data_IF_582554248486
#
_entry.id   IF_582554248486
#
_cell.length_a   1.000
_cell.length_b   1.000
_cell.length_c   1.000
_cell.angle_alpha   90.00
_cell.angle_beta   90.00
_cell.angle_gamma   90.00
#
_symmetry.space_group_name_H-M   'P 1'
#
loop_
_entity.id
_entity.type
_entity.pdbx_description
1 polymer ?
#
# COMPACT_ATOMS: atom_id res chain seq x y z
N UNK A 1 -22.49 3.37 -7.79
CA UNK A 1 -21.19 2.47 -8.63
C UNK A 1 -20.52 1.91 -7.23
N UNK A 2 -19.88 0.74 -7.37
CA UNK A 2 -18.95 0.41 -6.56
C UNK A 2 -17.27 0.49 -6.62
N UNK A 3 -16.64 0.28 -5.82
CA UNK A 3 -15.20 0.22 -6.57
C UNK A 3 -14.54 -0.41 -5.04
N UNK A 4 -13.22 -0.88 -5.26
CA UNK A 4 -12.38 -1.42 -4.64
C UNK A 4 -10.82 -1.28 -4.91
N UNK A 5 -10.33 -0.04 -3.67
CA UNK A 5 -8.53 0.08 -4.09
C UNK A 5 -7.84 -1.00 -3.40
N UNK A 6 -7.01 -1.83 -3.29
CA UNK A 6 -6.20 -2.14 -2.60
C UNK A 6 -5.64 -3.52 -2.85
N UNK A 7 -5.82 -4.54 -1.85
CA UNK A 7 -5.31 -5.39 -1.84
C UNK A 7 -7.08 -6.52 -2.54
N UNK A 8 -7.01 -7.57 -2.87
CA UNK A 8 -7.92 -8.96 -3.28
C UNK A 8 -7.66 -9.86 -2.82
N UNK A 9 -7.16 -10.72 -3.88
CA UNK A 9 -6.50 -12.44 -3.07
C UNK A 9 -7.98 -13.34 -3.01
N UNK A 10 -8.91 -13.13 -3.25
CA UNK A 10 -10.10 -13.78 -3.52
C UNK A 10 -10.20 -14.68 -4.54
N UNK A 11 -9.60 -14.43 -5.71
CA UNK A 11 -9.78 -15.06 -7.49
C UNK A 11 -8.16 -14.43 -8.19
N UNK A 12 -8.00 -15.39 -8.96
CA UNK A 12 -6.86 -15.41 -9.80
C UNK A 12 -7.42 -14.42 -10.96
N UNK A 13 -6.56 -13.92 -12.18
CA UNK A 13 -6.76 -13.09 -12.80
C UNK A 13 -7.77 -14.06 -13.78
N UNK A 14 -8.78 -14.14 -14.88
CA UNK A 14 -9.40 -14.95 -15.51
C UNK A 14 -10.43 -15.94 -14.88
N UNK A 15 -10.56 -15.79 -13.46
CA UNK A 15 -11.30 -16.39 -12.90
C UNK A 15 -12.32 -16.36 -12.60
N UNK A 16 -13.72 -16.90 -12.04
CA UNK A 16 -14.74 -15.85 -11.31
C UNK A 16 -14.93 -15.46 -10.49
N UNK A 17 -13.81 -15.28 -9.42
CA UNK A 17 -13.20 -14.61 -8.57
C UNK A 17 -12.68 -13.19 -8.30
N UNK A 18 -12.71 -12.85 -9.85
CA UNK A 18 -11.58 -11.60 -9.87
C UNK A 18 -13.05 -10.35 -9.63
N UNK A 19 -12.60 -8.85 -8.92
CA UNK A 19 -13.31 -7.75 -8.26
C UNK A 19 -14.43 -7.83 -8.97
N UNK A 20 -14.29 -7.53 -10.41
CA UNK A 20 -15.21 -6.97 -11.23
C UNK A 20 -16.35 -8.51 -11.34
N UNK A 21 -15.42 -9.77 -11.51
CA UNK A 21 -17.39 -10.72 -11.79
C UNK A 21 -17.80 -10.60 -10.37
N UNK A 22 -17.41 -10.11 -9.36
CA UNK A 22 -17.79 -9.98 -7.98
C UNK A 22 -18.34 -8.51 -7.44
N UNK A 23 -18.92 -8.37 -8.65
CA UNK A 23 -19.82 -7.23 -8.72
C UNK A 23 -19.05 -5.25 -8.13
N UNK A 24 -18.08 -5.47 -8.29
CA UNK A 24 -17.11 -4.16 -8.53
C UNK A 24 -17.14 -3.45 -9.64
N UNK A 25 -17.28 -2.80 -9.88
CA UNK A 25 -17.40 -1.38 -11.07
C UNK A 25 -15.91 -1.14 -11.56
N UNK A 26 -15.71 -1.11 -10.41
CA UNK A 26 -13.70 -0.44 -10.43
C UNK A 26 -12.99 -1.25 -9.47
N UNK A 27 -12.39 -2.01 -9.91
CA UNK A 27 -10.91 -2.22 -9.04
C UNK A 27 -9.55 -2.18 -9.46
N UNK A 28 -8.81 -1.57 -8.43
CA UNK A 28 -7.42 -0.96 -8.68
C UNK A 28 -6.13 -1.50 -7.32
N UNK A 29 -5.17 -2.32 -8.21
CA UNK A 29 -4.24 -2.76 -6.64
C UNK A 29 -3.99 -4.08 -7.06
N UNK A 30 -3.53 -4.46 -6.14
CA UNK A 30 -3.07 -6.54 -6.06
C UNK A 30 -4.03 -7.36 -6.20
N UNK A 31 -4.37 -7.72 -7.47
CA UNK A 31 -5.21 -9.12 -7.30
C UNK A 31 -4.96 -9.99 -6.04
N UNK A 32 -3.46 -10.83 -6.19
CA UNK A 32 -3.15 -11.54 -5.66
C UNK A 32 -2.15 -11.34 -4.18
N UNK A 33 -2.25 -11.50 -2.89
CA UNK A 33 -2.09 -11.23 -2.02
C UNK A 33 -0.58 -11.81 -1.87
N UNK A 34 0.28 -12.68 -2.43
CA UNK A 34 1.80 -12.94 -2.44
C UNK A 34 2.12 -11.55 -3.08
N UNK A 35 1.62 -11.00 -3.96
CA UNK A 35 2.17 -9.86 -5.45
C UNK A 35 1.85 -8.44 -3.86
N UNK A 36 1.45 -8.28 -3.06
CA UNK A 36 1.40 -7.16 -2.35
C UNK A 36 2.51 -7.56 -0.98
N UNK A 37 3.50 -8.35 -1.25
CA UNK A 37 4.62 -8.13 -0.19
C UNK A 37 5.99 -7.77 -0.87
N UNK A 38 5.23 -6.75 -1.65
CA UNK A 38 6.04 -5.34 -2.28
C UNK A 38 5.13 -4.22 -1.74
N UNK A 39 5.98 -3.06 -1.57
CA UNK A 39 4.83 -1.60 -1.64
C UNK A 39 5.64 -1.30 -2.74
N UNK A 40 6.90 -1.61 -3.46
CA UNK A 40 7.11 -0.86 -5.15
C UNK A 40 6.81 -2.42 -6.49
N UNK A 41 5.38 -2.99 -6.27
CA UNK A 41 5.51 -3.93 -7.34
C UNK A 41 5.93 -3.53 -8.67
N UNK A 42 6.48 -4.56 -9.56
CA UNK A 42 6.43 -4.13 -10.76
C UNK A 42 5.37 -3.85 -11.94
N UNK A 43 4.20 -4.19 -11.74
CA UNK A 43 2.70 -3.80 -11.87
C UNK A 43 1.71 -3.75 -10.64
N UNK A 44 0.49 -3.23 -11.23
CA UNK A 44 -0.68 -3.14 -10.63
C UNK A 44 -1.94 -3.33 -11.76
N UNK A 45 -2.76 -4.26 -10.43
CA UNK A 45 -3.97 -4.37 -12.00
C UNK A 45 -5.34 -3.02 -11.54
N UNK A 46 -5.76 -2.33 -12.99
CA UNK A 46 -6.93 -1.97 -13.33
C UNK A 46 -7.77 -2.52 -13.70
N UNK A 47 -8.78 -2.90 -13.28
CA UNK A 47 -9.81 -3.95 -13.15
C UNK A 47 -9.04 -5.33 -13.58
N UNK A 48 -8.88 -6.05 -15.56
CA UNK A 48 -8.43 -7.47 -15.09
C UNK A 48 -7.27 -6.89 -16.15
N UNK A 49 -6.73 -5.78 -16.20
CA UNK A 49 -5.52 -5.32 -16.76
C UNK A 49 -4.73 -4.80 -15.91
N UNK A 50 -3.28 -5.74 -15.82
CA UNK A 50 -1.98 -5.51 -15.56
C UNK A 50 -1.71 -3.73 -16.23
N UNK A 51 -1.13 -2.97 -15.04
CA UNK A 51 -0.78 -1.28 -15.54
C UNK A 51 0.94 -1.71 -14.81
N UNK A 52 2.04 -1.40 -15.98
CA UNK A 52 3.09 -1.65 -15.86
C UNK A 52 3.22 -0.52 -15.19
N UNK A 53 4.59 -0.71 -14.14
CA UNK A 53 4.71 0.42 -13.26
C UNK A 53 6.91 -0.12 -13.59
N UNK A 54 7.24 0.86 -14.53
CA UNK A 54 8.46 0.09 -15.45
C UNK A 54 10.18 0.90 -14.50
N UNK A 55 9.49 2.03 -13.69
CA UNK A 55 10.56 2.33 -12.83
C UNK A 55 10.98 1.51 -12.03
N UNK A 56 9.88 0.27 -11.33
CA UNK A 56 10.07 -0.46 -10.28
C UNK A 56 10.62 -1.99 -11.04
N UNK A 57 11.31 -2.15 -10.42
CA UNK A 57 12.12 -3.77 -10.92
C UNK A 57 11.21 -4.86 -9.89
N UNK A 58 11.20 -5.91 -10.55
CA UNK A 58 10.87 -6.96 -9.64
C UNK A 58 11.86 -7.74 -8.72
N UNK A 59 11.21 -7.16 -7.65
CA UNK A 59 12.00 -7.60 -5.85
C UNK A 59 11.71 -9.21 -5.74
N UNK A 60 11.94 -10.11 -5.41
CA UNK A 60 11.97 -11.38 -4.82
C UNK A 60 11.42 -11.32 -3.16
N UNK A 61 10.42 -11.35 -2.94
CA UNK A 61 10.13 -11.64 -1.44
C UNK A 61 10.46 -12.52 -0.99
N UNK A 62 11.47 -12.07 0.23
CA UNK A 62 12.00 -13.46 0.96
C UNK A 62 13.86 -13.04 1.27
N UNK A 63 13.84 -12.20 0.53
CA UNK A 63 15.62 -11.60 0.17
C UNK A 63 16.53 -11.50 1.11
N UNK A 64 17.25 -12.04 1.90
CA UNK A 64 17.76 -11.38 3.03
C UNK A 64 18.70 -10.67 2.73
N UNK A 65 19.68 -9.39 3.60
CA UNK A 65 20.13 -8.66 3.92
C UNK A 65 21.73 -9.33 2.88
N UNK A 66 22.26 -8.81 1.53
CA UNK A 66 23.40 -9.58 1.07
C UNK A 66 24.73 -9.89 2.56
N UNK A 67 25.31 -11.02 2.30
CA UNK A 67 26.42 -11.54 3.47
C UNK A 67 27.53 -10.46 3.43
N UNK A 68 28.16 -9.82 2.80
CA UNK A 68 28.73 -8.93 2.72
C UNK A 68 27.90 -7.57 3.31
N UNK A 69 27.68 -7.41 3.17
CA UNK A 69 26.91 -5.77 3.40
C UNK A 69 26.51 -5.99 5.02
N UNK A 70 26.93 -4.46 5.16
CA UNK A 70 27.32 -4.09 6.67
C UNK A 70 26.09 -3.46 7.44
N UNK A 71 25.26 -4.30 8.21
CA UNK A 71 24.02 -3.95 8.44
C UNK A 71 23.09 -3.07 9.50
N UNK A 72 24.30 -2.16 9.84
CA UNK A 72 24.15 -0.83 10.19
C UNK A 72 23.77 0.24 9.57
N UNK A 73 24.67 -0.05 8.53
CA UNK A 73 24.25 1.24 6.87
C UNK A 73 23.29 1.01 5.90
N UNK A 74 22.83 1.99 6.17
CA UNK A 74 21.48 2.52 5.93
C UNK A 74 21.62 2.03 4.09
N UNK A 75 22.52 2.28 3.49
CA UNK A 75 22.61 2.02 1.99
C UNK A 75 22.63 0.54 1.91
N UNK A 76 22.88 -0.70 3.12
CA UNK A 76 22.38 -1.73 2.48
C UNK A 76 21.17 -2.09 2.24
N UNK A 77 19.95 -1.30 2.93
CA UNK A 77 19.10 -1.30 2.13
C UNK A 77 18.14 -0.68 1.08
N UNK A 78 18.73 0.61 0.63
CA UNK A 78 18.58 0.69 -0.72
C UNK A 78 17.83 0.15 -1.63
N UNK A 79 17.97 -0.99 -2.08
CA UNK A 79 17.54 -2.06 -3.13
C UNK A 79 16.27 -2.36 -2.55
N UNK A 80 15.72 -2.29 -1.91
CA UNK A 80 14.34 -2.46 -1.07
C UNK A 80 13.47 -1.27 -1.24
N UNK A 81 14.02 0.09 -1.25
CA UNK A 81 12.93 1.10 -1.44
C UNK A 81 13.78 1.93 -3.25
N UNK A 82 12.07 1.56 -3.83
CA UNK A 82 12.33 1.90 -5.72
C UNK A 82 11.25 3.05 -5.67
N UNK A 83 11.28 3.50 -6.46
CA UNK A 83 10.98 4.90 -7.62
C UNK A 83 9.31 5.20 -6.70
N UNK A 84 8.09 3.85 -7.58
CA UNK A 84 6.87 4.45 -7.65
C UNK A 84 6.40 2.94 -6.40
N UNK A 85 5.55 4.10 -5.46
CA UNK A 85 5.32 3.37 -4.20
C UNK A 85 3.61 3.69 -3.90
N UNK A 86 3.19 2.30 -4.66
CA UNK A 86 1.90 1.57 -5.03
C UNK A 86 0.77 2.21 -3.78
N UNK A 87 1.04 2.60 -2.76
CA UNK A 87 0.04 3.06 -2.06
C UNK A 87 -0.63 4.31 -2.37
N UNK A 88 0.90 5.01 -2.92
CA UNK A 88 0.39 6.42 -3.54
C UNK A 88 -0.54 6.56 -4.58
N UNK A 89 -0.43 5.36 -6.04
CA UNK A 89 -1.01 5.39 -7.01
C UNK A 89 -2.39 4.80 -6.30
N UNK A 90 -2.35 4.06 -5.32
CA UNK A 90 -4.05 3.27 -4.80
C UNK A 90 -4.27 4.71 -4.37
N UNK A 91 -4.05 5.73 -3.39
CA UNK A 91 -4.88 6.68 -2.73
C UNK A 91 -4.76 8.08 -4.25
N UNK A 92 -4.42 8.06 -5.32
CA UNK A 92 -4.83 9.08 -6.27
C UNK A 92 -5.76 8.19 -6.80
N UNK A 93 -6.03 7.28 -7.18
CA UNK A 93 -7.10 6.19 -7.69
C UNK A 93 -8.48 6.51 -6.27
N UNK A 94 -8.39 6.17 -4.98
CA UNK A 94 -9.47 6.46 -4.63
C UNK A 94 -10.29 7.65 -4.43
N UNK A 95 -9.63 8.95 -4.87
CA UNK A 95 -9.92 10.54 -4.36
C UNK A 95 -10.21 10.62 -6.21
N UNK A 96 -9.85 9.94 -7.20
CA UNK A 96 -9.81 9.76 -8.62
C UNK A 96 -11.97 9.15 -8.23
N UNK A 97 -11.74 8.32 -7.51
CA UNK A 97 -12.97 7.36 -8.28
C UNK A 97 -13.80 8.39 -6.90
N UNK A 98 -13.60 8.90 -5.67
CA UNK A 98 -14.76 9.56 -5.00
C UNK A 98 -15.16 11.01 -6.09
N UNK A 99 -14.20 11.60 -6.51
CA UNK A 99 -14.54 12.43 -7.79
C UNK A 99 -15.55 12.39 -8.33
N UNK A 100 -14.80 11.15 -9.59
CA UNK A 100 -16.34 10.81 -10.73
C UNK A 100 -17.56 10.15 -10.16
N UNK A 101 -17.58 10.19 -8.32
CA UNK A 101 -19.09 9.13 -8.14
C UNK A 101 -20.07 10.46 -7.16
N UNK A 102 -18.82 11.69 -6.92
CA UNK A 102 -19.66 12.39 -6.23
C UNK A 102 -21.30 12.78 -6.35
N UNK A 103 -21.99 12.63 -7.85
CA UNK A 103 -23.48 12.76 -7.93
C UNK A 103 -24.54 11.98 -7.94
N UNK A 104 -23.39 10.47 -7.19
CA UNK A 104 -24.41 9.49 -7.47
C UNK A 104 -23.95 8.62 -6.38
N UNK A 105 -25.14 7.85 -5.52
CA UNK A 105 -24.53 6.67 -4.99
C UNK A 105 -23.29 5.85 -5.28
N UNK A 106 -22.66 5.62 -3.83
CA UNK A 106 -21.34 4.99 -4.44
C UNK A 106 -21.08 4.13 -3.02
N UNK A 107 -20.34 3.06 -3.14
CA UNK A 107 -19.70 1.70 -2.25
C UNK A 107 -17.81 1.90 -2.59
N UNK A 108 -17.14 2.07 -1.94
CA UNK A 108 -15.77 2.31 -2.04
C UNK A 108 -15.32 1.52 -0.62
N UNK A 109 -14.47 0.42 -1.31
CA UNK A 109 -13.81 -0.53 -0.37
C UNK A 109 -12.13 0.10 -0.51
N UNK A 110 -11.79 0.44 0.52
CA UNK A 110 -9.90 0.99 0.38
C UNK A 110 -9.37 -0.62 1.49
N UNK A 111 -9.34 -1.29 0.35
CA UNK A 111 -8.53 -2.82 1.47
C UNK A 111 -6.80 -2.04 1.21
N UNK A 112 -6.64 -1.26 1.72
CA UNK A 112 -4.90 -1.26 2.08
C UNK A 112 -4.04 -2.43 2.38
N UNK A 113 -2.64 -2.66 1.76
CA UNK A 113 -2.13 -3.42 2.87
C UNK A 113 -1.93 -2.85 3.86
N UNK A 114 -1.09 -1.31 4.01
CA UNK A 114 -0.72 -0.75 5.01
C UNK A 114 -1.47 -1.37 6.91
N UNK A 115 -0.97 -1.38 7.66
CA UNK A 115 0.66 -1.61 7.92
C UNK A 115 1.13 -3.11 7.41
N UNK A 116 0.64 -3.91 6.94
CA UNK A 116 0.90 -5.47 7.07
C UNK A 116 2.80 -5.12 6.31
N UNK A 117 3.29 -6.37 6.64
CA UNK A 117 4.86 -6.23 6.14
C UNK A 117 5.28 -6.97 4.56
N UNK A 118 5.75 -6.21 3.78
CA UNK A 118 7.04 -6.01 4.66
C UNK A 118 7.19 -4.45 5.18
N UNK A 119 8.36 -3.69 5.74
CA UNK A 119 8.35 -2.86 6.43
C UNK A 119 8.96 -1.92 5.28
N UNK A 120 8.04 -1.05 4.19
CA UNK A 120 8.33 -0.16 3.51
C UNK A 120 7.44 1.16 3.41
N UNK A 121 8.27 2.24 3.89
CA UNK A 121 7.20 3.70 3.81
C UNK A 121 8.10 4.50 3.09
N UNK A 122 7.33 5.67 3.35
CA UNK A 122 7.67 6.97 2.70
C UNK A 122 9.14 7.18 3.25
N UNK A 123 10.28 7.98 3.08
CA UNK A 123 11.55 8.01 3.62
C UNK A 123 11.53 9.16 4.54
N UNK A 124 10.39 10.48 4.20
CA UNK A 124 9.89 11.15 5.22
C UNK A 124 9.97 11.30 6.78
N UNK A 125 8.84 10.17 6.61
CA UNK A 125 7.65 9.62 8.15
C UNK A 125 9.00 8.40 8.38
N UNK A 126 9.78 7.82 7.52
CA UNK A 126 11.00 6.86 8.77
C UNK A 126 11.74 7.49 9.11
N UNK A 127 12.34 8.92 8.53
CA UNK A 127 13.03 9.62 9.21
C UNK A 127 12.29 10.55 10.37
N UNK A 128 11.18 10.72 10.56
CA UNK A 128 10.68 11.54 11.90
C UNK A 128 10.53 10.25 12.51
N UNK A 129 10.20 9.21 12.40
CA UNK A 129 10.53 8.23 13.08
C UNK A 129 11.71 7.51 13.94
N UNK A 130 12.92 7.52 13.18
CA UNK A 130 13.85 7.55 13.32
C UNK A 130 14.78 8.52 14.23
N UNK A 131 14.49 9.73 14.24
CA UNK A 131 14.41 10.92 15.23
C UNK A 131 13.87 10.81 16.42
N UNK A 132 12.67 10.07 16.90
CA UNK A 132 12.13 10.02 18.11
C UNK A 132 12.59 8.67 18.75
N UNK A 133 12.83 7.36 18.03
CA UNK A 133 12.87 6.43 18.70
C UNK A 133 14.66 5.65 18.84
N UNK A 134 15.29 6.83 17.77
CA UNK A 134 16.61 6.70 17.74
C UNK A 134 17.28 5.31 17.46
N UNK A 135 18.50 5.03 17.14
CA UNK A 135 18.85 4.06 16.33
C UNK A 135 17.98 2.30 16.90
N UNK A 136 17.85 1.43 16.26
CA UNK A 136 17.16 0.17 16.68
C UNK A 136 18.01 -1.24 15.35
N UNK A 137 17.87 -2.26 16.42
CA UNK A 137 18.11 -3.75 16.05
C UNK A 137 17.94 -3.53 14.40
N UNK A 138 18.65 -3.75 13.17
CA UNK A 138 17.86 -3.73 12.07
C UNK A 138 17.18 -5.68 11.37
N UNK A 139 15.89 -5.58 11.46
CA UNK A 139 15.90 -6.64 10.50
C UNK A 139 16.11 -7.33 9.15
N UNK A 140 16.89 -8.29 9.75
CA UNK A 140 17.73 -8.59 8.20
C UNK A 140 17.23 -9.90 7.20
N UNK A 141 15.80 -9.99 7.02
CA UNK A 141 15.07 -11.09 6.23
C UNK A 141 14.63 -12.32 6.46
N UNK A 142 15.18 -12.69 8.00
CA UNK A 142 14.88 -14.12 8.23
C UNK A 142 13.92 -14.64 8.29
N UNK A 143 12.59 -13.84 8.43
CA UNK A 143 11.11 -14.36 8.27
C UNK A 143 10.53 -14.10 7.13
N UNK A 144 10.92 -13.91 5.72
CA UNK A 144 10.60 -13.87 4.50
C UNK A 144 10.26 -13.23 3.61
N UNK A 145 10.39 -11.85 4.82
CA UNK A 145 9.92 -10.47 3.90
C UNK A 145 11.24 -9.36 4.03
N UNK A 146 11.68 -8.81 2.77
CA UNK A 146 12.40 -7.90 3.10
C UNK A 146 12.85 -7.26 3.95
N UNK A 147 14.71 -7.32 4.29
CA UNK A 147 15.38 -6.76 4.91
C UNK A 147 14.97 -4.82 5.82
N UNK A 148 15.06 -4.58 6.74
CA UNK A 148 14.34 -3.28 7.33
C UNK A 148 15.58 -2.83 8.04
N UNK A 149 16.22 -1.70 8.07
CA UNK A 149 16.99 -0.93 9.06
C UNK A 149 16.18 -0.42 10.11
N UNK A 150 15.13 0.38 9.80
CA UNK A 150 14.66 0.49 11.50
C UNK A 150 13.22 -0.15 11.44
N UNK A 151 12.84 -0.99 12.27
CA UNK A 151 11.95 -2.35 12.02
C UNK A 151 10.66 -1.84 12.12
N UNK A 152 10.74 -1.06 13.50
CA UNK A 152 9.56 0.17 14.22
C UNK A 152 9.73 1.35 13.71
N UNK A 153 10.69 2.14 13.62
CA UNK A 153 10.31 3.29 13.20
C UNK A 153 9.58 3.25 11.81
N UNK A 154 9.97 2.58 10.81
CA UNK A 154 9.34 2.18 9.49
C UNK A 154 8.32 1.82 9.66
N UNK A 155 7.41 0.98 10.49
CA UNK A 155 6.39 0.62 10.58
C UNK A 155 5.73 1.74 11.27
N UNK A 156 5.97 2.38 12.26
CA UNK A 156 4.73 3.47 13.28
C UNK A 156 4.80 4.57 11.81
N UNK A 157 6.03 5.00 10.63
CA UNK A 157 6.17 5.29 9.27
C UNK A 157 4.85 5.21 8.41
N UNK A 158 4.33 3.52 8.19
CA UNK A 158 3.58 3.36 7.72
C UNK A 158 2.22 3.61 8.15
N UNK A 159 2.08 3.40 9.20
CA UNK A 159 1.03 3.95 10.20
C UNK A 159 0.32 5.13 10.08
N UNK A 160 1.25 6.61 10.17
CA UNK A 160 1.21 7.65 10.41
C UNK A 160 1.05 7.93 8.79
N UNK A 161 1.86 7.33 7.81
CA UNK A 161 1.55 7.95 6.34
C UNK A 161 -0.25 7.33 5.90
N UNK A 162 -0.58 6.03 6.25
CA UNK A 162 -1.83 5.44 6.07
C UNK A 162 -2.92 6.74 6.82
N UNK A 163 -2.76 7.00 7.79
CA UNK A 163 -3.30 8.40 8.67
C UNK A 163 -3.46 9.75 8.14
N UNK A 164 -2.23 10.32 7.31
CA UNK A 164 -2.01 10.91 6.66
C UNK A 164 -3.27 10.96 5.41
N UNK A 165 -3.04 9.87 4.46
CA UNK A 165 -4.06 9.44 3.36
C UNK A 165 -5.79 9.63 3.51
N UNK A 166 -6.08 8.60 4.92
CA UNK A 166 -7.23 9.17 5.81
C UNK A 166 -7.89 10.43 5.59
N UNK A 167 -7.04 11.10 6.40
CA UNK A 167 -7.01 12.47 6.47
C UNK A 167 -6.82 13.65 4.84
N UNK A 168 -6.27 13.00 4.21
CA UNK A 168 -6.64 13.56 2.64
C UNK A 168 -7.93 13.11 2.56
N UNK A 169 -8.44 12.25 2.47
CA UNK A 169 -9.87 11.36 1.63
C UNK A 169 -10.87 12.43 2.40
N UNK A 170 -10.44 12.53 4.32
CA UNK A 170 -11.83 13.16 4.42
C UNK A 170 -12.20 14.96 4.30
N UNK A 171 -10.99 15.04 3.87
CA UNK A 171 -10.61 16.62 2.87
C UNK A 171 -11.50 16.91 1.95
N UNK A 172 -11.16 15.45 1.20
CA UNK A 172 -11.81 15.69 -0.21
C UNK A 172 -13.02 15.51 0.00
N UNK A 173 -13.89 14.47 0.35
CA UNK A 173 -14.84 14.54 0.70
C UNK A 173 -16.01 15.97 1.60
N UNK A 174 -14.99 16.73 1.97
CA UNK A 174 -15.71 17.85 2.69
C UNK A 174 -15.32 19.06 1.41
N UNK A 175 -14.65 18.80 0.37
CA UNK A 175 -14.33 19.88 -0.30
C UNK A 175 -15.39 19.73 -1.51
N UNK A 176 -15.73 18.39 -2.26
CA UNK A 176 -16.74 18.26 -2.49
C UNK A 176 -18.32 18.30 -2.06
N UNK A 177 -18.54 18.74 -0.64
CA UNK A 177 -19.66 18.88 -0.08
C UNK A 177 -20.60 17.52 0.16
N UNK A 178 -20.20 16.41 0.14
CA UNK A 178 -20.83 15.02 0.57
C UNK A 178 -20.33 14.30 1.22
N UNK A 179 -19.14 14.97 2.47
CA UNK A 179 -19.08 14.36 3.85
C UNK A 179 -20.04 13.90 4.47
N UNK A 180 -20.96 14.97 5.17
CA UNK A 180 -22.25 14.57 5.46
C UNK A 180 -22.92 13.85 5.05
N UNK A 181 -23.23 13.49 4.16
CA UNK A 181 -23.78 12.24 3.79
C UNK A 181 -22.98 11.13 3.26
N UNK A 182 -21.78 10.81 3.87
CA UNK A 182 -21.08 9.82 3.52
C UNK A 182 -20.39 8.88 4.73
N UNK A 183 -21.20 7.85 4.93
CA UNK A 183 -20.40 6.77 6.31
C UNK A 183 -19.21 6.27 6.27
N UNK A 184 -18.50 6.49 6.94
CA UNK A 184 -17.08 6.23 7.01
C UNK A 184 -16.98 5.11 7.74
N UNK A 185 -16.70 3.89 7.24
CA UNK A 185 -16.22 2.77 8.08
C UNK A 185 -14.87 2.41 7.99
N UNK A 186 -14.32 2.42 9.61
CA UNK A 186 -12.83 1.67 9.72
C UNK A 186 -12.71 0.86 10.54
N UNK A 187 -11.97 -0.11 10.23
CA UNK A 187 -12.01 -1.76 10.71
C UNK A 187 -10.67 -2.45 9.96
N UNK A 188 -10.45 -3.24 10.41
CA UNK A 188 -8.92 -4.17 10.74
C UNK A 188 -9.36 -5.67 10.08
N UNK A 189 -8.76 -6.34 9.01
CA UNK A 189 -9.01 -7.84 8.71
C UNK A 189 -9.33 -8.92 9.69
N UNK A 190 -8.03 -8.55 10.79
CA UNK A 190 -7.54 -9.08 11.99
C UNK A 190 -6.78 -8.32 12.63
N UNK A 191 -6.75 -8.49 14.49
CA UNK A 191 -6.51 -8.21 15.07
C UNK A 191 -4.56 -8.07 15.45
#
# INVERSE_FOLDING_TARGET
RTGIVGKWGLGYPGSEGTPNKMGFDFFYGYNCQRQAHTYYPPFLYRNERREYLTDNKLLIPGTKLDEDADPLDEKSYAKYTQKIYSCDLMYDEILKFVEESKDKPFFLAWTTPLPHVPLQAPERWVKHYVEKFGDEEPYLGNKGYFPCRYPRATYAAMISYWDEQIGGLVAKLKELGIYENTIIIFTSDNG
#
